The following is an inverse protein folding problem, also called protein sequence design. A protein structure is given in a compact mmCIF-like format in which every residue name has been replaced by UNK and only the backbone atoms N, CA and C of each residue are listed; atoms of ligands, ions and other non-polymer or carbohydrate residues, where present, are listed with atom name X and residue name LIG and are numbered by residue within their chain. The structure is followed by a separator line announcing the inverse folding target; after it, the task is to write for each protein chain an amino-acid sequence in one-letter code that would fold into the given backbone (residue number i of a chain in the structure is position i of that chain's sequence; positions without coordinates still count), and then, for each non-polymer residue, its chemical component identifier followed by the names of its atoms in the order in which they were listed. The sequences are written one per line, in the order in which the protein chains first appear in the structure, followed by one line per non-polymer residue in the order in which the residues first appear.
data_IF_266332217093
#
_entry.id   IF_266332217093
#
_cell.length_a   1.000
_cell.length_b   1.000
_cell.length_c   1.000
_cell.angle_alpha   90.00
_cell.angle_beta   90.00
_cell.angle_gamma   90.00
#
_symmetry.space_group_name_H-M   'P 1'
#
loop_
_entity.id
_entity.type
_entity.pdbx_description
1 polymer ?
#
# COMPACT_ATOMS: atom_id res chain seq x y z
N UNK A 1 6.71 -15.51 10.95
CA UNK A 1 5.87 -16.91 10.53
C UNK A 1 4.31 -16.68 9.68
N UNK A 2 3.69 -15.87 10.26
CA UNK A 2 2.41 -15.49 9.84
C UNK A 2 1.89 -14.75 7.83
N UNK A 3 3.68 -14.46 7.42
CA UNK A 3 3.77 -14.39 6.17
C UNK A 3 3.56 -15.67 5.33
N UNK A 4 4.46 -16.49 6.04
CA UNK A 4 4.45 -17.96 5.15
C UNK A 4 3.31 -18.58 5.59
N UNK A 5 2.58 -18.51 6.26
CA UNK A 5 0.99 -19.58 6.71
C UNK A 5 0.05 -19.23 5.95
N UNK A 6 -0.15 -17.60 5.42
CA UNK A 6 -1.14 -17.34 4.78
C UNK A 6 -0.82 -17.64 3.25
N UNK A 7 0.44 -17.79 2.58
CA UNK A 7 1.00 -18.48 1.27
C UNK A 7 0.45 -19.62 0.99
N UNK A 8 0.53 -20.44 2.24
CA UNK A 8 0.90 -21.81 2.44
C UNK A 8 -0.49 -21.94 2.50
N UNK A 9 -1.58 -21.74 3.43
CA UNK A 9 -2.86 -22.16 3.18
C UNK A 9 -3.77 -21.29 1.88
N UNK A 10 -3.52 -20.71 1.24
CA UNK A 10 -3.47 -20.34 0.04
C UNK A 10 -3.15 -21.32 -1.20
N UNK A 11 -2.26 -21.58 -0.67
CA UNK A 11 -1.57 -22.49 -1.70
C UNK A 11 -2.06 -23.79 -2.17
N UNK A 12 -2.99 -23.93 -0.88
CA UNK A 12 -3.01 -25.80 -0.67
C UNK A 12 -4.95 -25.86 -0.99
N UNK A 13 -5.15 -24.61 -1.01
CA UNK A 13 -6.66 -24.62 -0.69
C UNK A 13 -7.68 -23.67 -1.74
N UNK A 14 -6.29 -22.49 -1.81
CA UNK A 14 -7.03 -21.52 -2.99
C UNK A 14 -7.59 -20.60 -1.77
N UNK A 15 -8.51 -19.68 -2.18
CA UNK A 15 -9.42 -18.73 -1.63
C UNK A 15 -8.40 -17.13 -1.72
N UNK A 16 -9.27 -16.21 -0.36
CA UNK A 16 -8.75 -14.64 -0.36
C UNK A 16 -8.21 -14.75 0.96
N UNK A 17 -7.27 -13.95 1.16
CA UNK A 17 -6.61 -13.61 2.28
C UNK A 17 -6.85 -12.55 2.31
N UNK A 18 -7.18 -11.77 3.75
CA UNK A 18 -6.89 -10.56 4.11
C UNK A 18 -6.10 -10.57 5.58
N UNK A 19 -5.46 -9.30 5.72
CA UNK A 19 -5.27 -9.07 7.24
C UNK A 19 -6.42 -8.53 8.27
N UNK A 20 -6.15 -9.24 9.20
CA UNK A 20 -7.06 -8.84 10.56
C UNK A 20 -7.84 -7.14 10.62
N UNK A 21 -7.37 -6.54 10.12
CA UNK A 21 -7.31 -4.87 10.02
C UNK A 21 -7.33 -4.92 8.66
N UNK A 22 -8.14 -5.33 7.64
CA UNK A 22 -8.32 -5.07 6.41
C UNK A 22 -9.45 -5.06 6.34
N UNK A 23 -10.29 -3.63 5.98
CA UNK A 23 -11.79 -3.60 5.63
C UNK A 23 -12.65 -4.03 4.02
N UNK A 24 -13.16 -5.00 4.11
CA UNK A 24 -13.97 -5.12 2.64
C UNK A 24 -14.98 -3.79 2.30
N UNK A 25 -14.40 -3.12 1.29
CA UNK A 25 -16.28 -1.93 1.40
C UNK A 25 -16.57 -2.45 0.13
N UNK A 26 -16.15 -2.87 -1.08
CA UNK A 26 -17.36 -3.80 -1.98
C UNK A 26 -17.11 -5.13 -2.29
N UNK A 27 -18.14 -5.46 -3.23
CA UNK A 27 -17.57 -7.32 -3.81
C UNK A 27 -17.01 -7.50 -4.04
N UNK A 28 -16.22 -8.75 -3.90
CA UNK A 28 -14.73 -9.22 -4.40
C UNK A 28 -14.54 -9.81 -5.25
N UNK A 29 -16.13 -10.38 -6.40
CA UNK A 29 -16.53 -10.98 -7.06
C UNK A 29 -15.91 -10.81 -8.68
N UNK A 30 -16.16 -9.55 -9.14
CA UNK A 30 -14.84 -9.00 -10.10
C UNK A 30 -13.25 -9.50 -9.82
N UNK A 31 -12.74 -9.74 -8.87
CA UNK A 31 -11.47 -9.80 -8.67
C UNK A 31 -11.01 -11.47 -9.08
N UNK A 32 -11.84 -12.26 -8.81
CA UNK A 32 -11.82 -14.02 -8.97
C UNK A 32 -11.95 -13.91 -10.22
N UNK A 33 -12.23 -12.99 -11.19
CA UNK A 33 -12.16 -13.26 -12.73
C UNK A 33 -9.93 -13.65 -12.84
N UNK A 34 -9.71 -13.28 -12.10
CA UNK A 34 -8.18 -13.82 -11.99
C UNK A 34 -7.68 -15.03 -11.17
N UNK A 35 -6.81 -16.10 -11.77
CA UNK A 35 -6.44 -16.78 -11.27
C UNK A 35 -5.53 -16.62 -9.88
N UNK A 36 -4.93 -15.37 -9.69
CA UNK A 36 -4.34 -14.81 -8.40
C UNK A 36 -4.44 -13.24 -8.70
N UNK A 37 -4.39 -12.96 -7.63
CA UNK A 37 -4.67 -11.01 -7.54
C UNK A 37 -3.72 -10.85 -6.32
N UNK A 38 -3.09 -9.90 -6.10
CA UNK A 38 -2.38 -8.89 -5.13
C UNK A 38 -2.40 -7.75 -5.21
N UNK A 39 -2.10 -6.93 -4.15
CA UNK A 39 -1.98 -5.26 -4.17
C UNK A 39 -1.05 -4.97 -3.51
N UNK A 40 -0.91 -3.39 -3.90
CA UNK A 40 0.66 -2.91 -3.83
C UNK A 40 0.37 -1.59 -2.87
N UNK A 41 1.45 -2.18 -2.37
CA UNK A 41 1.60 -0.89 -1.12
C UNK A 41 2.40 -0.28 -1.26
N UNK A 42 2.45 1.42 -1.20
CA UNK A 42 3.30 2.37 -1.15
C UNK A 42 3.57 2.72 0.23
N UNK A 43 5.26 3.21 0.10
CA UNK A 43 5.51 3.51 1.35
C UNK A 43 7.03 4.79 1.11
N UNK A 44 6.49 5.77 0.95
CA UNK A 44 7.47 6.96 0.21
C UNK A 44 7.27 6.93 -1.41
N UNK A 45 8.35 6.53 -2.17
CA UNK A 45 8.26 6.80 -3.07
C UNK A 45 8.06 5.36 -4.03
N UNK A 46 8.41 4.06 -2.93
CA UNK A 46 8.38 2.88 -3.36
C UNK A 46 6.70 1.95 -3.47
N UNK A 47 6.65 1.65 -4.57
CA UNK A 47 5.29 0.83 -4.91
C UNK A 47 5.55 -0.68 -4.88
N UNK A 48 5.38 -1.27 -3.42
CA UNK A 48 5.90 -2.99 -3.35
C UNK A 48 4.58 -3.47 -3.10
N UNK A 49 4.64 -4.84 -3.20
CA UNK A 49 3.66 -5.64 -3.49
C UNK A 49 3.83 -6.46 -1.93
N UNK A 50 1.97 -6.14 -1.47
CA UNK A 50 1.69 -6.76 0.07
C UNK A 50 0.86 -7.33 0.16
N UNK A 51 0.79 -8.64 0.14
CA UNK A 51 -0.26 -10.35 0.50
C UNK A 51 -0.62 -9.32 1.59
N UNK A 52 -1.08 -8.95 2.27
CA UNK A 52 -1.48 -8.52 3.50
C UNK A 52 -2.91 -7.89 3.23
N UNK A 53 -2.71 -6.68 2.16
CA UNK A 53 -4.07 -6.07 1.70
C UNK A 53 -4.96 -6.44 0.92
N UNK A 54 -4.76 -8.09 0.44
CA UNK A 54 -5.98 -8.64 0.05
C UNK A 54 -5.40 -9.57 -1.23
N UNK A 55 -4.92 -10.85 -0.94
CA UNK A 55 -4.10 -12.26 -1.86
C UNK A 55 -5.23 -13.28 -2.18
N UNK A 56 -5.67 -13.12 -3.24
CA UNK A 56 -6.57 -13.88 -4.02
C UNK A 56 -5.74 -15.31 -4.71
N UNK A 57 -5.55 -16.05 -4.94
CA UNK A 57 -5.28 -17.13 -5.45
C UNK A 57 -6.39 -18.39 -5.96
N UNK A 58 -6.23 -19.45 -6.82
CA UNK A 58 -6.30 -20.84 -6.82
C UNK A 58 -5.01 -21.52 -6.45
N UNK A 59 -5.62 -22.82 -5.87
CA UNK A 59 -4.89 -23.68 -4.83
C UNK A 59 -3.87 -23.88 -6.19
N UNK A 60 -2.73 -24.53 -5.78
CA UNK A 60 -1.62 -24.51 -6.81
C UNK A 60 -1.14 -23.80 -7.20
N UNK A 61 -1.19 -22.53 -7.03
CA UNK A 61 -0.81 -20.66 -8.19
C UNK A 61 0.71 -21.22 -7.74
N UNK A 62 1.52 -21.29 -9.10
CA UNK A 62 3.48 -20.89 -8.95
C UNK A 62 3.44 -20.32 -7.94
N UNK A 63 3.55 -18.89 -8.87
CA UNK A 63 3.76 -18.05 -8.12
C UNK A 63 4.02 -17.86 -6.52
N UNK A 64 3.04 -18.19 -5.70
CA UNK A 64 2.80 -18.67 -4.09
C UNK A 64 4.21 -19.48 -4.04
N UNK A 65 3.86 -20.76 -4.56
CA UNK A 65 5.27 -21.53 -4.23
C UNK A 65 6.59 -20.91 -4.30
N UNK A 66 6.66 -20.23 -5.59
CA UNK A 66 8.23 -19.39 -5.44
C UNK A 66 8.60 -18.23 -4.05
N UNK A 67 7.56 -17.99 -4.02
CA UNK A 67 7.31 -16.69 -2.51
C UNK A 67 7.58 -17.92 -1.52
N UNK A 68 6.40 -18.72 -1.77
CA UNK A 68 7.63 -19.68 -0.37
C UNK A 68 8.63 -19.92 0.19
N UNK A 69 9.04 -20.13 -1.22
CA UNK A 69 10.66 -21.37 -1.13
C UNK A 69 11.65 -20.02 -0.53
N UNK A 70 11.18 -19.06 -1.02
CA UNK A 70 12.32 -18.08 -0.63
C UNK A 70 12.61 -18.03 1.11
N UNK A 71 11.36 -18.41 1.77
CA UNK A 71 10.91 -18.46 3.19
C UNK A 71 11.83 -19.77 3.71
N UNK A 72 11.55 -20.80 2.70
CA UNK A 72 12.64 -21.61 3.18
C UNK A 72 13.67 -21.82 3.53
N UNK A 73 14.69 -20.78 2.81
CA UNK A 73 15.82 -20.61 2.72
C UNK A 73 16.42 -19.23 4.40
N UNK A 74 15.24 -18.41 4.44
CA UNK A 74 15.04 -17.18 5.33
C UNK A 74 15.97 -17.91 6.24
N UNK A 75 16.27 -17.26 7.38
CA UNK A 75 17.08 -17.24 8.54
C UNK A 75 17.22 -16.45 9.35
N UNK A 76 16.35 -16.05 10.65
CA UNK A 76 15.81 -15.08 11.60
C UNK A 76 17.00 -14.13 12.00
N UNK A 77 17.98 -15.35 12.29
CA UNK A 77 19.66 -15.07 12.40
C UNK A 77 20.46 -14.84 11.23
N UNK A 78 21.05 -14.22 11.03
CA UNK A 78 21.82 -13.87 9.64
C UNK A 78 23.29 -14.81 10.54
N UNK A 79 24.21 -15.30 9.53
CA UNK A 79 25.52 -16.01 10.05
C UNK A 79 26.46 -15.09 10.86
N UNK A 80 26.41 -13.32 10.49
CA UNK A 80 26.95 -12.51 11.19
C UNK A 80 26.30 -12.10 12.66
N UNK A 81 25.25 -13.16 13.20
CA UNK A 81 24.36 -13.31 14.35
C UNK A 81 23.47 -11.29 14.18
N UNK A 82 23.50 -10.79 13.07
CA UNK A 82 22.44 -9.60 13.10
C UNK A 82 20.69 -10.68 12.54
N UNK A 83 19.98 -9.83 13.21
CA UNK A 83 18.44 -9.90 12.76
C UNK A 83 18.11 -9.94 11.11
N UNK A 84 17.69 -10.62 10.90
CA UNK A 84 16.64 -10.51 9.24
C UNK A 84 15.56 -9.57 9.38
N UNK A 85 15.50 -8.74 9.12
CA UNK A 85 14.50 -7.44 8.72
C UNK A 85 13.69 -7.79 7.79
N UNK A 86 13.99 -8.38 6.72
CA UNK A 86 13.36 -7.93 5.37
C UNK A 86 11.58 -8.49 5.17
N UNK A 87 11.18 -7.27 5.36
CA UNK A 87 9.42 -7.90 5.23
C UNK A 87 9.21 -8.76 4.30
N UNK A 88 7.78 -9.07 4.54
CA UNK A 88 7.31 -9.86 3.60
C UNK A 88 7.18 -8.96 2.09
N UNK A 89 6.75 -7.59 2.11
CA UNK A 89 6.39 -6.49 1.26
C UNK A 89 7.63 -6.66 -0.03
N UNK A 90 9.07 -6.64 0.66
CA UNK A 90 10.40 -6.73 0.25
C UNK A 90 10.47 -7.94 -0.63
N UNK A 91 10.20 -8.80 0.23
CA UNK A 91 10.28 -10.28 -0.72
C UNK A 91 9.35 -10.80 -2.03
N UNK A 92 8.20 -10.70 -1.59
CA UNK A 92 7.44 -10.75 -2.52
C UNK A 92 7.77 -9.79 -3.33
N UNK A 93 7.85 -8.70 -3.66
CA UNK A 93 8.52 -7.55 -4.67
C UNK A 93 9.61 -8.23 -5.28
N UNK A 94 10.69 -8.64 -4.87
CA UNK A 94 11.96 -9.25 -5.38
C UNK A 94 11.68 -10.31 -6.26
N UNK A 95 10.79 -11.27 -6.05
CA UNK A 95 10.44 -12.30 -6.28
C UNK A 95 9.77 -11.85 -7.74
N UNK A 96 8.57 -11.27 -7.64
CA UNK A 96 7.68 -10.83 -8.75
C UNK A 96 8.46 -9.93 -9.72
N UNK A 97 9.59 -9.58 -9.08
CA UNK A 97 10.90 -8.58 -10.04
C UNK A 97 11.17 -9.52 -11.45
N UNK A 98 11.87 -10.78 -10.47
CA UNK A 98 12.11 -11.97 -11.84
C UNK A 98 11.16 -12.40 -12.56
N UNK A 99 10.39 -11.67 -12.61
CA UNK A 99 8.84 -12.08 -13.87
C UNK A 99 8.61 -10.72 -14.19
N UNK A 100 9.34 -9.25 -14.24
CA UNK A 100 9.33 -8.26 -14.55
C UNK A 100 8.15 -7.08 -14.45
N UNK A 101 8.16 -7.35 -12.74
CA UNK A 101 7.40 -6.66 -12.10
C UNK A 101 8.40 -5.04 -12.17
N UNK A 102 7.41 -4.22 -12.51
CA UNK A 102 8.37 -2.53 -12.27
C UNK A 102 7.77 -1.97 -11.00
N UNK A 103 7.94 -1.34 -9.79
CA UNK A 103 8.12 -0.82 -9.04
C UNK A 103 7.20 0.50 -9.10
N UNK A 104 5.84 0.67 -10.02
CA UNK A 104 5.42 1.71 -10.28
C UNK A 104 3.61 1.02 -9.72
N UNK A 105 3.43 2.50 -9.19
CA UNK A 105 1.57 1.93 -8.67
C UNK A 105 0.93 2.24 -9.92
N UNK A 106 0.72 0.74 -10.61
CA UNK A 106 -0.34 0.61 -11.57
C UNK A 106 -0.70 -0.71 -11.87
N UNK A 107 -1.63 -0.82 -12.52
CA UNK A 107 -2.07 -2.38 -12.81
C UNK A 107 -1.17 -2.90 -13.58
N UNK A 108 -0.73 -4.14 -13.29
CA UNK A 108 0.36 -5.13 -13.87
C UNK A 108 0.32 -6.74 -14.01
N UNK A 109 0.31 -7.09 -15.01
CA UNK A 109 -0.28 -9.19 -14.82
C UNK A 109 1.60 -9.45 -14.58
N UNK A 110 1.87 -10.15 -14.03
CA UNK A 110 3.21 -10.71 -13.29
C UNK A 110 2.75 -12.12 -13.35
N UNK A 111 3.76 -13.34 -13.87
CA UNK A 111 3.49 -14.23 -14.01
C UNK A 111 2.13 -15.06 -13.91
N UNK A 112 1.00 -14.55 -14.35
CA UNK A 112 -0.33 -14.63 -14.23
C UNK A 112 -1.35 -14.48 -13.17
N UNK A 113 -0.51 -13.36 -12.08
CA UNK A 113 -1.05 -12.83 -11.05
C UNK A 113 -1.85 -11.02 -11.69
N UNK A 114 -2.67 -10.64 -10.97
CA UNK A 114 -2.90 -9.33 -11.52
C UNK A 114 -2.64 -8.58 -10.30
N UNK A 115 -1.31 -7.80 -10.62
CA UNK A 115 -1.29 -6.83 -9.22
C UNK A 115 -2.16 -5.65 -9.54
N UNK A 116 -2.31 -5.24 -8.63
CA UNK A 116 -3.40 -3.93 -8.43
C UNK A 116 -2.64 -2.46 -7.94
N UNK A 117 -2.76 -1.47 -8.35
CA UNK A 117 -2.54 -0.36 -7.47
C UNK A 117 -2.97 0.24 -6.26
N UNK A 118 -2.09 0.78 -5.51
CA UNK A 118 -3.17 1.31 -4.15
C UNK A 118 -4.22 1.40 -3.97
N UNK A 119 -4.95 2.27 -5.15
CA UNK A 119 -6.09 2.44 -4.64
C UNK A 119 -7.11 1.60 -4.78
N UNK A 120 -6.51 0.71 -4.99
CA UNK A 120 -7.92 -0.90 -4.77
C UNK A 120 -7.80 -1.50 -3.06
N UNK A 121 -6.71 -1.63 -2.76
CA UNK A 121 -6.46 -2.60 -1.54
C UNK A 121 -6.08 -1.60 -0.66
N UNK A 122 -5.39 -0.43 -0.70
CA UNK A 122 -3.99 0.16 0.30
C UNK A 122 -4.91 2.04 0.12
N UNK A 123 -5.94 2.10 0.09
CA UNK A 123 -5.91 3.65 -0.59
C UNK A 123 -5.86 4.82 1.01
N UNK A 124 -5.13 4.12 2.02
CA UNK A 124 -5.04 4.91 2.89
C UNK A 124 -3.27 5.09 3.24
N UNK A 125 -2.78 6.06 2.99
CA UNK A 125 -1.38 6.18 2.91
C UNK A 125 -1.09 5.98 4.58
N UNK A 126 0.06 5.14 4.64
CA UNK A 126 0.44 4.82 6.14
C UNK A 126 0.89 5.73 6.59
N UNK A 127 1.87 6.36 5.88
CA UNK A 127 2.49 8.11 6.60
C UNK A 127 2.05 8.97 7.04
N UNK A 128 0.49 9.35 6.58
CA UNK A 128 0.40 10.01 7.08
C UNK A 128 -1.53 10.30 7.25
N UNK A 129 -1.58 9.00 7.19
CA UNK A 129 -3.27 8.49 7.27
C UNK A 129 -4.03 9.17 6.21
N UNK A 130 -3.53 9.61 5.33
CA UNK A 130 -4.54 10.48 4.38
C UNK A 130 -5.49 9.69 3.82
N UNK A 131 -6.84 9.34 3.28
CA UNK A 131 -7.56 8.55 2.52
C UNK A 131 -7.69 9.20 1.00
N UNK A 132 -7.20 8.12 -0.10
CA UNK A 132 -7.93 8.21 -1.48
C UNK A 132 -8.53 7.41 -2.01
N UNK A 133 -9.49 7.25 -1.13
CA UNK A 133 -10.75 6.19 -1.47
C UNK A 133 -11.59 6.60 -2.94
N UNK A 134 -11.34 5.41 -3.67
CA UNK A 134 -11.87 5.84 -5.50
C UNK A 134 -13.29 5.08 -5.59
N UNK A 135 -13.61 4.95 -6.64
CA UNK A 135 -14.75 4.07 -7.19
C UNK A 135 -14.36 2.30 -7.22
N UNK A 136 -13.01 2.81 -7.52
CA UNK A 136 -12.31 1.22 -7.63
C UNK A 136 -11.79 0.85 -6.74
N UNK A 137 -11.83 1.13 -5.16
CA UNK A 137 -11.36 0.89 -3.67
C UNK A 137 -12.41 -0.72 -3.22
N UNK A 138 -11.84 -1.74 -3.12
CA UNK A 138 -12.40 -2.61 -2.46
C UNK A 138 -12.33 -3.06 -1.34
N UNK A 139 -10.55 -2.69 -0.82
CA UNK A 139 -10.45 -3.29 0.48
C UNK A 139 -9.72 -1.48 1.12
N UNK A 140 -9.37 -1.32 2.51
CA UNK A 140 -9.04 -0.27 3.21
C UNK A 140 -8.21 -1.39 4.53
N UNK A 141 -7.05 -0.93 4.13
CA UNK A 141 -5.83 -1.52 5.13
C UNK A 141 -5.54 -0.68 5.89
N UNK A 142 -6.08 -0.70 7.41
CA UNK A 142 -5.79 0.28 8.72
C UNK A 142 -4.50 0.95 9.48
N UNK A 143 -3.55 -0.40 9.02
CA UNK A 143 -2.37 -0.32 9.49
C UNK A 143 -2.76 0.09 10.97
N UNK A 144 -3.29 -0.90 11.58
CA UNK A 144 -3.19 -0.64 13.30
C UNK A 144 -2.46 -1.23 14.18
N UNK A 145 -1.39 -1.77 13.44
CA UNK A 145 -0.04 -2.03 14.24
C UNK A 145 -0.29 -2.59 15.51
N UNK A 146 -1.49 -3.63 15.22
CA UNK A 146 -1.84 -4.33 16.35
C UNK A 146 -0.64 -5.31 17.01
N UNK A 147 0.46 -5.96 16.52
CA UNK A 147 1.00 -6.80 16.80
C UNK A 147 2.57 -5.93 17.44
N UNK A 148 2.36 -4.29 17.68
CA UNK A 148 3.20 -3.35 18.22
C UNK A 148 2.88 -3.56 19.84
N UNK A 149 3.90 -2.77 20.78
CA UNK A 149 4.10 -2.20 22.02
C UNK A 149 2.26 -1.21 22.14
N UNK A 150 1.62 -0.89 23.50
CA UNK A 150 0.58 -0.21 23.92
C UNK A 150 1.38 1.54 22.87
N UNK A 151 2.61 1.33 23.26
CA UNK A 151 3.16 2.83 23.21
C UNK A 151 3.34 3.38 21.85
N UNK A 152 4.01 2.33 21.16
CA UNK A 152 4.12 2.18 20.29
C UNK A 152 3.02 2.64 18.96
N UNK A 153 1.70 2.31 19.55
CA UNK A 153 0.21 2.23 18.84
C UNK A 153 0.13 3.85 18.99
N UNK A 154 0.32 4.47 20.46
CA UNK A 154 0.36 5.45 20.71
C UNK A 154 0.94 6.75 20.48
N UNK A 155 2.26 6.45 20.25
CA UNK A 155 3.39 7.44 19.52
C UNK A 155 2.85 7.65 17.98
N UNK A 156 2.01 6.04 16.91
CA UNK A 156 2.12 6.28 15.97
C UNK A 156 0.82 7.15 16.42
N UNK A 157 -0.74 7.12 17.06
CA UNK A 157 -2.01 7.94 16.73
C UNK A 157 -1.45 9.56 17.05
N UNK A 158 -0.40 9.53 17.72
CA UNK A 158 0.18 11.30 18.04
C UNK A 158 0.37 11.61 16.56
N UNK A 159 1.13 10.75 16.42
CA UNK A 159 2.29 11.32 14.76
C UNK A 159 1.13 11.81 13.84
N UNK A 160 0.51 10.40 13.35
CA UNK A 160 -0.56 11.03 12.55
C UNK A 160 -1.49 11.69 13.05
N UNK A 161 -2.44 12.40 14.27
CA UNK A 161 -2.85 13.18 14.39
C UNK A 161 -2.25 14.45 14.07
N UNK A 162 -0.46 14.82 14.40
CA UNK A 162 0.05 16.06 13.71
C UNK A 162 0.17 15.98 12.07
N UNK A 163 0.87 15.16 11.45
CA UNK A 163 0.33 15.17 10.00
C UNK A 163 -0.78 15.24 9.23
N UNK A 164 -2.13 14.74 10.30
CA UNK A 164 -3.08 15.20 9.45
C UNK A 164 -3.66 17.33 10.02
N UNK A 165 -2.84 17.37 11.01
CA UNK A 165 -3.45 19.05 11.41
C UNK A 165 -1.98 20.01 10.57
N UNK A 166 -1.10 19.49 10.54
CA UNK A 166 -0.42 20.01 9.73
C UNK A 166 -0.73 20.00 8.03
N UNK A 167 -1.63 19.10 7.75
CA UNK A 167 -1.88 18.87 6.09
C UNK A 167 -3.29 19.81 6.11
N UNK A 168 -3.94 20.08 7.74
CA UNK A 168 -4.82 20.65 7.35
C UNK A 168 -4.52 22.43 6.95
N UNK A 169 -3.29 22.30 8.33
CA UNK A 169 -3.06 23.82 8.20
C UNK A 169 -2.49 24.63 6.45
N UNK A 170 -1.47 23.15 6.19
CA UNK A 170 -0.86 23.78 4.77
C UNK A 170 -2.33 24.25 3.73
N UNK A 171 -3.44 23.47 3.45
CA UNK A 171 -4.41 23.39 3.08
C UNK A 171 -5.10 24.30 3.19
N UNK A 172 -5.54 24.96 4.38
CA UNK A 172 -6.39 26.36 4.38
C UNK A 172 -4.89 27.53 4.01
N UNK A 173 -4.22 26.91 4.10
CA UNK A 173 -3.22 28.29 3.38
C UNK A 173 -3.03 28.69 2.19
N UNK A 174 -2.93 27.24 1.14
CA UNK A 174 -2.81 27.32 -0.12
C UNK A 174 -4.15 27.25 -0.67
N UNK A 175 -5.17 26.62 -0.44
CA UNK A 175 -6.44 26.12 -0.97
C UNK A 175 -6.83 27.80 -1.66
N UNK A 176 -6.53 28.69 -0.71
CA UNK A 176 -7.26 29.96 -1.31
C UNK A 176 -6.41 30.47 -2.67
N UNK A 177 -5.02 30.31 -2.87
CA UNK A 177 -4.31 30.89 -3.92
C UNK A 177 -4.26 29.87 -5.25
N UNK A 178 -4.42 28.68 -4.82
CA UNK A 178 -5.32 27.32 -5.75
C UNK A 178 -6.78 27.93 -6.54
N UNK A 179 -7.50 28.49 -5.74
CA UNK A 179 -8.65 28.74 -5.70
C UNK A 179 -8.52 29.37 -6.72
N UNK A 180 -8.00 30.63 -6.50
CA UNK A 180 -7.84 32.44 -7.64
C UNK A 180 -6.50 31.94 -8.80
N UNK A 181 -5.99 30.82 -8.60
CA UNK A 181 -5.05 30.68 -9.81
C UNK A 181 -5.93 29.88 -10.88
N UNK A 182 -6.79 29.09 -10.38
CA UNK A 182 -7.82 28.48 -10.82
C UNK A 182 -8.92 29.39 -12.11
N UNK A 183 -9.40 30.11 -10.67
CA UNK A 183 -10.58 30.98 -11.65
C UNK A 183 -9.73 32.09 -12.33
N UNK A 184 -8.58 32.91 -12.38
CA UNK A 184 -7.55 34.16 -13.27
C UNK A 184 -7.16 33.69 -14.20
N UNK A 185 -6.68 31.73 -14.30
CA UNK A 185 -5.56 31.49 -14.72
C UNK A 185 -4.40 32.14 -14.72
N UNK A 186 -3.30 31.49 -14.70
CA UNK A 186 -1.68 31.70 -14.67
C UNK A 186 -1.49 33.05 -14.35
N UNK A 187 -1.33 33.56 -15.29
CA UNK A 187 -0.77 34.97 -15.95
C UNK A 187 -1.37 35.77 -14.89
N UNK A 188 -2.80 35.69 -14.65
CA UNK A 188 -3.26 37.10 -14.80
C UNK A 188 -3.09 36.88 -12.92
N UNK A 189 -3.34 35.83 -12.31
CA UNK A 189 -2.58 35.15 -10.69
C UNK A 189 -1.23 36.18 -10.18
N UNK A 190 -0.38 36.15 -11.32
CA UNK A 190 0.64 36.68 -10.99
C UNK A 190 0.91 37.54 -10.98
N UNK A 191 -0.04 38.35 -11.82
CA UNK A 191 -0.26 40.00 -11.90
C UNK A 191 -0.83 40.23 -10.73
N UNK A 192 -2.18 39.67 -10.27
CA UNK A 192 -2.78 39.95 -9.17
C UNK A 192 -1.85 39.64 -7.71
N UNK A 193 -0.99 38.65 -7.97
CA UNK A 193 -0.52 38.15 -6.95
C UNK A 193 0.98 39.25 -6.21
N UNK A 194 1.88 39.69 -7.82
CA UNK A 194 2.82 41.07 -7.58
C UNK A 194 2.44 42.20 -7.08
N UNK A 195 1.18 42.77 -7.47
CA UNK A 195 -0.09 44.12 -7.27
C UNK A 195 -0.33 43.88 -5.65
N UNK A 196 -0.45 42.37 -5.03
CA UNK A 196 -0.67 42.67 -3.24
C UNK A 196 0.86 42.50 -3.02
N UNK A 197 1.69 42.10 -3.43
CA UNK A 197 3.11 42.75 -2.66
C UNK A 197 4.05 43.83 -2.54
N UNK A 198 3.68 44.87 -3.50
CA UNK A 198 4.07 46.17 -3.56
C UNK A 198 3.25 47.38 -2.95
N UNK A 199 1.75 47.23 -1.87
CA UNK A 199 1.05 47.06 -0.53
C UNK A 199 2.02 46.84 0.64
#
# INVERSE_FOLDING_TARGET
MTDYVRLQVLYENGGIYFDTDVQAVKKLDPLLEHRCFMGIERAADTAKVNTGLGLGAEAGFPLLKEIMDDYEDAQFYRPDGAIDITTCTVRNTEILKKHGYVEKDRFQQIAGAAVYPTEYFSPMDMTNGRMHKTRNTYTIHHYSLSWTTPEHQLERKRYLRKARWLDFVYNVKVTPNRILRKLLGDSRYDVFKNALKRK
#
